data_IF_608402326324
#
_entry.id   IF_608402326324
#
_cell.length_a   1.000
_cell.length_b   1.000
_cell.length_c   1.000
_cell.angle_alpha   90.00
_cell.angle_beta   90.00
_cell.angle_gamma   90.00
#
_symmetry.space_group_name_H-M   'P 1'
#
loop_
_entity.id
_entity.type
_entity.pdbx_description
1 polymer ?
#
# COMPACT_ATOMS: atom_id res chain seq x y z
N UNK A 1 29.64 -40.66 11.66
CA UNK A 1 29.00 -39.84 10.24
C UNK A 1 27.70 -39.79 10.18
N UNK A 2 27.09 -38.43 10.66
CA UNK A 2 25.97 -37.93 10.57
C UNK A 2 25.76 -36.76 10.40
N UNK A 3 25.86 -36.39 9.24
CA UNK A 3 25.57 -34.51 9.21
C UNK A 3 25.16 -34.45 7.99
N UNK A 4 24.05 -35.01 8.03
CA UNK A 4 23.09 -34.68 6.51
C UNK A 4 21.66 -34.81 6.79
N UNK A 5 21.14 -34.48 7.91
CA UNK A 5 19.77 -34.38 8.05
C UNK A 5 19.10 -32.72 8.39
N UNK A 6 20.69 -31.92 8.80
CA UNK A 6 20.17 -30.23 8.39
C UNK A 6 19.79 -29.95 7.00
N UNK A 7 19.31 -30.74 6.51
CA UNK A 7 18.94 -29.81 5.28
C UNK A 7 17.95 -28.68 5.88
N UNK A 8 18.16 -27.43 6.92
CA UNK A 8 17.82 -26.40 6.82
C UNK A 8 17.22 -26.03 6.02
N UNK A 9 16.01 -25.92 5.21
CA UNK A 9 15.08 -25.58 4.18
C UNK A 9 14.95 -24.08 5.54
N UNK A 10 16.04 -23.58 5.58
CA UNK A 10 15.38 -22.09 5.53
C UNK A 10 14.92 -21.23 3.99
N UNK A 11 13.29 -21.51 4.44
CA UNK A 11 12.36 -21.00 3.49
C UNK A 11 12.68 -19.28 4.29
N UNK A 12 13.83 -18.56 3.70
CA UNK A 12 14.00 -17.61 4.00
C UNK A 12 12.84 -16.90 3.16
N UNK A 13 11.63 -16.69 3.66
CA UNK A 13 10.46 -16.00 3.37
C UNK A 13 11.11 -14.70 3.94
N UNK A 14 11.88 -13.38 2.43
CA UNK A 14 11.59 -12.53 3.16
C UNK A 14 10.51 -11.73 3.20
N UNK A 15 10.08 -11.20 4.49
CA UNK A 15 9.15 -10.33 4.62
C UNK A 15 9.52 -8.74 3.34
N UNK A 16 8.56 -8.04 2.92
CA UNK A 16 8.62 -6.83 1.96
C UNK A 16 8.86 -5.86 3.09
N UNK A 17 10.25 -4.83 2.89
CA UNK A 17 10.07 -3.76 3.50
C UNK A 17 9.41 -2.78 2.90
N UNK A 18 8.74 -1.99 3.30
CA UNK A 18 7.85 -0.56 2.89
C UNK A 18 8.55 0.67 3.45
N UNK A 19 8.97 1.55 3.06
CA UNK A 19 9.87 2.82 3.35
C UNK A 19 8.69 3.98 2.73
N UNK A 20 8.04 4.97 3.04
CA UNK A 20 7.44 5.83 2.96
C UNK A 20 7.76 6.88 3.53
N UNK A 21 7.20 7.65 2.79
CA UNK A 21 6.76 9.12 3.10
C UNK A 21 6.75 9.70 4.74
N UNK A 22 7.36 10.42 5.69
CA UNK A 22 7.10 10.81 6.89
C UNK A 22 5.51 11.53 6.92
N UNK A 23 5.17 11.91 8.71
CA UNK A 23 4.03 12.22 8.27
C UNK A 23 4.27 13.86 8.17
N UNK A 24 3.37 14.72 7.23
CA UNK A 24 3.60 15.91 6.96
C UNK A 24 2.40 16.61 7.58
N UNK A 25 2.72 18.22 7.68
CA UNK A 25 1.62 18.74 8.36
C UNK A 25 1.11 20.01 7.12
N UNK A 26 0.25 20.20 6.89
CA UNK A 26 -0.13 20.86 5.44
C UNK A 26 -1.24 22.08 5.68
N UNK A 27 -1.28 23.12 4.40
CA UNK A 27 -2.57 24.02 5.30
C UNK A 27 -3.44 23.09 4.19
N UNK A 28 -4.43 23.78 4.29
CA UNK A 28 -5.59 23.90 3.06
C UNK A 28 -5.78 23.90 1.62
N UNK A 29 -5.77 23.53 0.64
CA UNK A 29 -5.41 23.95 -0.64
C UNK A 29 -4.02 23.19 -1.10
N UNK A 30 -3.62 22.86 -0.38
CA UNK A 30 -1.98 22.74 -0.86
C UNK A 30 -1.80 21.41 -1.03
N UNK A 31 -0.79 21.08 -1.97
CA UNK A 31 -0.74 19.74 -3.26
C UNK A 31 0.63 19.13 -2.28
N UNK A 32 0.42 17.87 -2.15
CA UNK A 32 1.49 17.20 -1.80
C UNK A 32 1.53 15.55 -2.33
N UNK A 33 3.14 15.08 -2.76
CA UNK A 33 3.22 13.65 -3.08
C UNK A 33 3.44 13.14 -1.67
N UNK A 34 2.62 11.67 -1.94
CA UNK A 34 3.25 10.81 -0.51
C UNK A 34 3.78 9.52 -1.61
N UNK A 35 5.22 9.26 -1.29
CA UNK A 35 5.92 8.68 -1.94
C UNK A 35 6.03 7.01 -0.57
N UNK A 36 6.31 6.24 -1.45
CA UNK A 36 6.51 4.46 -1.37
C UNK A 36 7.17 3.97 -2.26
N UNK A 37 8.22 2.95 -1.36
CA UNK A 37 8.98 2.17 -2.12
C UNK A 37 8.97 0.53 -1.43
N UNK A 38 9.14 -0.33 -1.98
CA UNK A 38 9.41 -1.64 -1.73
C UNK A 38 10.45 -2.58 -2.15
N UNK A 39 11.46 -3.16 -1.08
CA UNK A 39 12.70 -4.07 -1.57
C UNK A 39 12.17 -5.60 -2.44
N UNK A 40 11.05 -5.97 -2.44
CA UNK A 40 11.34 -7.42 -2.58
C UNK A 40 10.15 -8.04 -3.84
N UNK A 41 10.13 -7.14 -5.05
CA UNK A 41 9.82 -7.01 -6.21
C UNK A 41 8.21 -7.36 -6.01
N UNK A 42 7.50 -7.14 -5.59
CA UNK A 42 5.86 -6.96 -5.42
C UNK A 42 5.26 -6.64 -6.56
N UNK A 43 4.90 -7.65 -7.32
CA UNK A 43 4.03 -7.44 -8.33
C UNK A 43 2.62 -6.09 -7.68
N UNK A 44 2.05 -6.44 -6.65
CA UNK A 44 0.80 -5.59 -5.97
C UNK A 44 1.52 -4.62 -5.58
N UNK A 45 0.82 -3.37 -5.44
CA UNK A 45 1.02 -2.14 -4.12
C UNK A 45 -0.06 -1.39 -3.99
N UNK A 46 -0.30 -1.02 -2.62
CA UNK A 46 -1.75 -0.21 -2.65
C UNK A 46 -1.27 1.22 -1.52
N UNK A 47 -2.14 1.88 -1.73
CA UNK A 47 -2.23 2.92 -0.76
C UNK A 47 -3.62 2.73 -0.60
N UNK A 48 -3.60 3.10 1.24
CA UNK A 48 -4.70 3.24 2.01
C UNK A 48 -4.69 4.30 2.69
N UNK A 49 -6.46 4.75 3.76
CA UNK A 49 -6.36 5.92 4.24
C UNK A 49 -6.81 5.66 5.37
N UNK A 50 -6.59 5.86 6.71
CA UNK A 50 -6.95 5.68 7.76
C UNK A 50 -7.40 6.54 8.64
N UNK A 51 -8.84 6.99 8.54
CA UNK A 51 -9.21 8.36 9.71
C UNK A 51 -9.34 7.77 11.04
N UNK A 52 -9.40 8.56 11.98
CA UNK A 52 -10.27 8.22 13.06
C UNK A 52 -11.21 7.53 13.36
N UNK A 53 -11.30 6.46 13.87
CA UNK A 53 -12.76 5.71 13.91
C UNK A 53 -13.16 5.01 12.90
N UNK A 54 -12.75 5.68 11.95
CA UNK A 54 -12.81 4.13 10.68
C UNK A 54 -12.15 3.36 10.30
N UNK A 55 -12.13 2.35 9.58
CA UNK A 55 -11.20 1.17 9.32
C UNK A 55 -10.48 1.75 8.03
N UNK A 56 -9.43 0.67 7.63
CA UNK A 56 -8.79 0.84 6.29
C UNK A 56 -9.64 0.81 5.28
N UNK A 57 -9.59 2.39 4.65
CA UNK A 57 -9.87 2.70 3.19
C UNK A 57 -9.16 2.55 1.98
N UNK A 58 -9.04 1.48 0.69
CA UNK A 58 -8.44 2.04 -0.07
C UNK A 58 -8.85 2.72 -1.06
N UNK A 59 -7.34 3.52 -1.36
CA UNK A 59 -7.47 4.91 -1.71
C UNK A 59 -7.46 4.48 -3.63
N UNK A 60 -5.75 3.44 -3.46
CA UNK A 60 -5.70 3.34 -5.10
C UNK A 60 -4.74 1.68 -5.28
N UNK A 61 -4.75 0.63 -5.92
CA UNK A 61 -3.77 -0.12 -6.03
C UNK A 61 -3.40 0.25 -7.50
N UNK A 62 -2.44 -1.06 -7.56
CA UNK A 62 -1.50 -1.40 -8.73
C UNK A 62 -1.02 -2.49 -8.68
N UNK A 63 -1.09 -3.62 -9.89
CA UNK A 63 -0.90 -4.37 -10.03
C UNK A 63 0.56 -4.66 -11.03
N UNK A 64 1.06 -3.95 -11.79
CA UNK A 64 1.92 -3.30 -12.41
C UNK A 64 2.69 -2.23 -12.24
N UNK A 65 4.15 -1.92 -12.86
CA UNK A 65 4.34 -0.87 -13.65
C UNK A 65 3.04 -0.05 -14.40
N UNK A 66 2.81 1.40 -14.33
CA UNK A 66 1.88 2.07 -14.90
C UNK A 66 0.62 1.49 -15.00
N UNK A 67 0.33 0.73 -14.13
CA UNK A 67 -1.11 0.23 -13.85
C UNK A 67 -1.66 0.81 -12.50
N UNK A 68 -2.00 1.74 -12.90
CA UNK A 68 -3.40 2.13 -11.55
C UNK A 68 -4.44 1.71 -11.72
N UNK A 69 -5.45 1.03 -10.43
CA UNK A 69 -6.41 1.61 -10.13
C UNK A 69 -7.45 1.84 -9.25
N UNK A 70 -8.38 2.97 -9.22
CA UNK A 70 -9.16 3.10 -8.08
C UNK A 70 -9.92 2.08 -7.42
N UNK A 71 -9.71 2.54 -6.02
CA UNK A 71 -9.80 1.92 -4.63
C UNK A 71 -11.58 2.38 -4.51
N UNK A 72 -11.81 2.51 -2.80
CA UNK A 72 -13.08 2.86 -2.24
C UNK A 72 -13.22 4.51 -2.32
N UNK A 73 -12.11 5.22 -2.07
CA UNK A 73 -11.85 6.59 -1.92
C UNK A 73 -10.80 7.12 -2.99
N UNK A 74 -11.05 7.00 -4.06
CA UNK A 74 -10.14 7.73 -5.13
C UNK A 74 -10.13 9.56 -5.35
N UNK A 75 -11.17 9.79 -4.70
CA UNK A 75 -11.51 11.47 -5.45
C UNK A 75 -10.65 12.50 -4.40
N UNK A 76 -9.70 13.20 -5.21
CA UNK A 76 -8.87 14.38 -4.71
C UNK A 76 -7.62 13.30 -4.65
N UNK A 77 -7.43 12.28 -5.08
CA UNK A 77 -6.16 11.97 -5.03
C UNK A 77 -5.72 11.37 -6.82
N UNK A 78 -4.37 11.48 -6.80
CA UNK A 78 -3.92 10.46 -7.90
C UNK A 78 -2.94 9.52 -7.53
N UNK A 79 -2.74 8.51 -8.33
CA UNK A 79 -1.59 7.46 -7.87
C UNK A 79 -0.64 7.54 -9.02
N UNK A 80 0.88 6.99 -9.37
CA UNK A 80 1.84 6.89 -10.07
C UNK A 80 2.41 5.74 -9.47
N UNK A 81 2.53 4.66 -10.31
CA UNK A 81 3.51 3.37 -10.55
C UNK A 81 4.57 3.40 -11.41
N UNK A 82 5.19 4.24 -11.29
CA UNK A 82 6.99 4.23 -11.69
C UNK A 82 7.76 3.42 -12.13
N UNK A 83 7.77 2.36 -11.19
CA UNK A 83 8.56 0.94 -11.41
C UNK A 83 7.77 0.33 -10.62
N UNK A 84 8.22 -1.53 -10.09
CA UNK A 84 7.51 -2.42 -9.32
C UNK A 84 8.14 -1.78 -8.08
N UNK A 85 9.25 -1.22 -7.96
CA UNK A 85 9.76 -0.73 -6.57
C UNK A 85 8.86 0.15 -6.19
N UNK A 86 8.37 1.19 -6.61
CA UNK A 86 7.87 2.19 -6.39
C UNK A 86 6.62 2.88 -6.31
N UNK A 87 5.06 2.79 -5.96
CA UNK A 87 4.07 3.73 -5.92
C UNK A 87 3.72 5.00 -4.96
N UNK A 88 3.66 6.29 -6.10
CA UNK A 88 3.18 7.09 -5.48
C UNK A 88 1.70 7.63 -5.56
N UNK A 89 1.36 8.21 -4.26
CA UNK A 89 0.11 9.03 -4.18
C UNK A 89 0.29 10.64 -4.16
N UNK A 90 -0.35 11.09 -5.10
CA UNK A 90 -0.75 12.74 -5.19
C UNK A 90 -1.83 12.86 -4.56
N UNK A 91 -1.95 13.57 -3.44
CA UNK A 91 -2.82 14.88 -3.19
C UNK A 91 -2.98 15.94 -4.03
N UNK A 92 -4.22 16.07 -4.82
CA UNK A 92 -4.96 17.21 -5.09
C UNK A 92 -5.20 18.33 -4.94
N UNK A 93 -5.57 18.47 -3.36
CA UNK A 93 -6.03 19.51 -3.17
C UNK A 93 -6.43 18.92 -1.65
N UNK A 94 -5.63 19.56 -0.38
CA UNK A 94 -5.42 19.41 0.79
C UNK A 94 -6.77 19.31 2.00
N UNK A 95 -8.04 18.68 2.41
CA UNK A 95 -8.82 19.16 3.25
C UNK A 95 -9.22 18.68 4.08
N UNK A 96 -9.98 19.12 5.42
CA UNK A 96 -9.54 18.32 6.47
C UNK A 96 -9.57 16.98 6.76
N UNK A 97 -10.51 16.81 5.45
CA UNK A 97 -10.78 14.88 5.44
C UNK A 97 -9.46 14.45 5.30
N UNK A 98 -8.80 14.76 4.64
CA UNK A 98 -6.85 14.17 4.35
C UNK A 98 -6.63 14.11 5.66
N UNK A 99 -7.16 14.76 6.86
CA UNK A 99 -5.97 14.23 7.91
C UNK A 99 -6.25 12.81 8.51
N UNK A 100 -5.88 12.09 8.41
CA UNK A 100 -5.50 10.48 8.52
C UNK A 100 -4.03 9.90 8.18
N UNK A 101 -3.93 8.46 8.95
CA UNK A 101 -2.95 8.00 8.86
C UNK A 101 -2.87 7.77 7.48
N UNK A 102 -1.56 7.72 6.90
CA UNK A 102 -1.43 6.72 4.94
C UNK A 102 -0.55 5.55 5.04
N UNK A 103 -1.21 4.35 4.91
CA UNK A 103 -0.37 3.01 4.33
C UNK A 103 -0.40 2.45 3.09
N UNK A 104 1.38 2.39 3.04
CA UNK A 104 1.62 1.70 2.09
C UNK A 104 1.73 -0.01 1.90
N UNK A 105 1.31 -0.63 0.96
CA UNK A 105 1.38 -2.09 1.55
C UNK A 105 1.64 -2.89 -0.01
N UNK A 106 2.69 -3.59 0.32
CA UNK A 106 2.55 -4.78 -1.33
C UNK A 106 2.33 -6.00 -0.92
N UNK A 107 2.32 -6.80 -2.76
CA UNK A 107 2.13 -8.24 -2.55
C UNK A 107 2.43 -8.45 -3.45
N UNK A 108 2.92 -9.79 -3.43
CA UNK A 108 3.30 -10.84 -4.58
C UNK A 108 2.33 -11.04 -5.33
N UNK A 109 1.00 -11.96 -5.04
CA UNK A 109 -0.22 -12.12 -5.83
C UNK A 109 -1.21 -11.00 -5.07
N UNK A 110 -2.33 -11.06 -5.80
CA UNK A 110 -3.47 -10.39 -5.58
C UNK A 110 -4.48 -10.89 -4.98
N UNK A 111 -4.35 -11.68 -3.73
CA UNK A 111 -5.28 -12.24 -3.17
C UNK A 111 -6.85 -10.96 -3.17
N UNK A 112 -7.53 -11.69 -3.65
CA UNK A 112 -8.67 -10.57 -4.10
C UNK A 112 -9.44 -10.62 -2.49
N UNK A 113 -9.28 -10.12 -1.69
CA UNK A 113 -9.80 -9.98 -0.39
C UNK A 113 -12.05 -9.71 -0.79
N UNK A 114 -12.24 -10.66 -1.47
CA UNK A 114 -13.79 -10.69 -1.44
C UNK A 114 -14.48 -10.24 -0.14
N UNK A 115 -15.10 -9.57 0.29
CA UNK A 115 -15.92 -8.95 0.99
C UNK A 115 -16.38 -10.28 1.08
N UNK A 116 -16.10 -11.12 2.31
CA UNK A 116 -16.74 -12.13 3.18
C UNK A 116 -17.12 -11.60 3.96
N UNK A 117 -18.05 -10.36 4.16
CA UNK A 117 -18.65 -9.83 4.83
C UNK A 117 -19.55 -11.52 6.00
N UNK A 118 -19.28 -11.31 7.18
CA UNK A 118 -19.33 -12.21 8.35
C UNK A 118 -20.65 -12.82 8.20
N UNK A 119 -20.34 -13.97 7.77
CA UNK A 119 -21.46 -15.00 8.00
C UNK A 119 -21.67 -15.97 8.76
N UNK A 120 -21.23 -15.34 10.08
CA UNK A 120 -21.41 -16.23 11.22
C UNK A 120 -22.66 -15.53 12.01
N UNK A 121 -23.56 -16.28 11.51
CA UNK A 121 -25.31 -16.00 12.84
C UNK A 121 -24.69 -17.40 13.93
#
# INVERSE_FOLDING_TARGET
>A
MWTAWCVAMYFFGARAEITQSPGLVLREDEKATLKCSQNNNHNTMYWYMQQPGKGLQLIYYSIAVNRKQEGDIPDGFQADRPSLADFNLDILSVTMNNSAVYFCASSLDTTLQSHLLSLHK
#
